data_IF_203543287085
#
_entry.id   IF_203543287085
#
_cell.length_a   1.000
_cell.length_b   1.000
_cell.length_c   1.000
_cell.angle_alpha   90.00
_cell.angle_beta   90.00
_cell.angle_gamma   90.00
#
_symmetry.space_group_name_H-M   'P 1'
#
loop_
_entity.id
_entity.type
_entity.pdbx_description
1 polymer ?
#
# COMPACT_ATOMS: atom_id res chain seq x y z
N UNK A 1 23.70 -21.88 -17.56
CA UNK A 1 22.64 -21.68 -18.29
C UNK A 1 22.66 -20.22 -17.55
N UNK A 2 23.78 -19.06 -18.12
CA UNK A 2 23.18 -18.05 -17.76
C UNK A 2 22.14 -17.23 -17.44
N UNK A 3 21.48 -16.70 -16.07
CA UNK A 3 20.82 -15.67 -16.13
C UNK A 3 21.26 -14.57 -16.02
N UNK A 4 20.96 -14.13 -17.15
CA UNK A 4 21.37 -12.60 -17.39
C UNK A 4 20.11 -11.76 -16.68
N UNK A 5 20.66 -11.23 -15.39
CA UNK A 5 20.45 -10.00 -14.81
C UNK A 5 20.25 -9.30 -15.35
N UNK A 6 18.93 -8.44 -16.34
CA UNK A 6 18.72 -7.17 -17.11
C UNK A 6 18.76 -6.51 -15.72
N UNK A 7 19.95 -5.25 -15.82
CA UNK A 7 19.73 -4.10 -15.05
C UNK A 7 18.30 -3.22 -15.29
N UNK A 8 16.87 -3.63 -14.48
CA UNK A 8 16.13 -2.62 -14.32
C UNK A 8 16.60 -1.04 -13.79
N UNK A 9 17.39 -0.75 -13.92
CA UNK A 9 17.57 0.79 -12.94
C UNK A 9 16.72 1.73 -14.13
N UNK A 10 16.35 1.94 -15.17
CA UNK A 10 14.96 2.50 -15.52
C UNK A 10 13.67 2.55 -15.24
N UNK A 11 13.31 3.36 -14.32
CA UNK A 11 12.35 4.00 -13.95
C UNK A 11 11.42 3.72 -15.27
N UNK A 12 10.03 3.57 -15.33
CA UNK A 12 8.78 3.50 -16.56
C UNK A 12 8.98 5.53 -16.89
N UNK A 13 8.47 5.71 -18.36
CA UNK A 13 8.58 6.86 -18.87
C UNK A 13 7.39 7.44 -18.37
N UNK A 14 6.35 6.97 -18.02
CA UNK A 14 5.37 7.27 -17.17
C UNK A 14 5.47 7.72 -15.94
N UNK A 15 6.62 7.84 -15.07
CA UNK A 15 6.42 7.81 -13.60
C UNK A 15 7.59 8.55 -13.50
N UNK A 16 7.24 9.68 -12.64
CA UNK A 16 8.32 10.90 -12.09
C UNK A 16 8.32 11.20 -11.34
N UNK A 17 9.21 10.97 -10.15
CA UNK A 17 9.29 11.14 -9.03
C UNK A 17 10.64 12.71 -8.55
N UNK A 18 10.01 13.59 -7.26
CA UNK A 18 9.43 14.78 -7.06
C UNK A 18 9.80 14.36 -5.78
N UNK A 19 11.44 15.54 -5.69
CA UNK A 19 11.89 15.31 -4.12
C UNK A 19 11.74 17.00 -3.23
N UNK A 20 11.22 17.31 -2.82
CA UNK A 20 10.88 18.87 -1.91
C UNK A 20 10.36 19.83 -3.05
N UNK A 21 9.88 19.25 -4.21
CA UNK A 21 9.34 20.30 -4.61
C UNK A 21 7.99 19.91 -5.41
N UNK A 22 7.03 20.14 -4.16
CA UNK A 22 5.60 20.29 -3.77
C UNK A 22 4.86 21.49 -4.97
N UNK A 23 5.97 22.20 -4.85
CA UNK A 23 5.50 23.42 -5.51
C UNK A 23 4.95 23.55 -7.33
N UNK A 24 5.78 22.45 -7.76
CA UNK A 24 5.56 21.69 -9.03
C UNK A 24 3.86 21.29 -9.81
N UNK A 25 3.49 20.59 -8.36
CA UNK A 25 1.99 20.66 -8.31
C UNK A 25 1.24 21.85 -8.18
N UNK A 26 1.79 22.61 -7.57
CA UNK A 26 0.73 24.03 -7.47
C UNK A 26 0.73 24.98 -8.83
N UNK A 27 2.12 24.47 -9.57
CA UNK A 27 1.84 25.70 -10.93
C UNK A 27 1.24 24.42 -12.03
N UNK A 28 0.74 23.57 -11.60
CA UNK A 28 -0.37 22.71 -12.77
C UNK A 28 -1.51 23.32 -12.30
N UNK A 29 -2.05 24.10 -11.60
CA UNK A 29 -2.92 24.58 -10.82
C UNK A 29 -3.86 25.76 -11.48
N UNK A 30 -4.70 25.05 -12.39
CA UNK A 30 -5.23 25.65 -13.66
C UNK A 30 -7.07 25.56 -13.88
N UNK A 31 -7.50 26.37 -14.39
CA UNK A 31 -9.38 26.72 -14.10
C UNK A 31 -9.74 25.43 -15.45
N UNK A 32 -10.27 24.54 -14.96
CA UNK A 32 -10.78 23.51 -15.61
C UNK A 32 -12.09 22.97 -15.59
N UNK A 33 -13.20 22.36 -16.38
CA UNK A 33 -14.61 22.12 -16.31
C UNK A 33 -14.96 20.92 -15.28
N UNK A 34 -13.75 20.22 -15.90
CA UNK A 34 -13.28 18.61 -15.35
C UNK A 34 -12.43 18.27 -14.87
N UNK A 35 -11.63 18.02 -13.59
CA UNK A 35 -10.59 17.67 -12.95
C UNK A 35 -9.96 16.48 -14.13
N UNK A 36 -8.36 17.02 -13.95
CA UNK A 36 -7.90 15.82 -15.25
C UNK A 36 -6.52 14.78 -14.43
N UNK A 37 -6.12 15.48 -12.94
CA UNK A 37 -4.94 15.46 -12.40
C UNK A 37 -5.88 15.00 -10.94
N UNK A 38 -5.99 13.70 -10.66
CA UNK A 38 -5.85 13.29 -9.14
C UNK A 38 -4.99 13.06 -8.41
N UNK A 39 -4.89 13.98 -7.12
CA UNK A 39 -4.51 14.14 -6.47
C UNK A 39 -4.09 13.68 -4.96
N UNK A 40 -3.77 12.13 -5.13
CA UNK A 40 -3.43 10.98 -3.82
C UNK A 40 -2.61 11.55 -2.50
N UNK A 41 -3.38 11.42 -1.57
CA UNK A 41 -2.57 11.95 -0.05
C UNK A 41 -2.70 10.67 0.80
N UNK A 42 -1.66 9.64 1.08
CA UNK A 42 -1.96 9.05 2.33
C UNK A 42 -2.37 9.11 3.36
N UNK A 43 -2.15 10.50 3.88
CA UNK A 43 -2.31 11.21 5.45
C UNK A 43 -3.26 12.43 4.77
N UNK A 44 -4.01 13.01 5.61
CA UNK A 44 -5.37 13.92 5.62
C UNK A 44 -4.80 15.25 5.86
N UNK A 45 -3.80 15.23 6.60
CA UNK A 45 -3.01 16.29 6.86
C UNK A 45 -2.39 17.11 5.95
N UNK A 46 -1.58 16.16 4.65
CA UNK A 46 -0.91 16.64 3.43
C UNK A 46 -2.16 17.18 2.33
N UNK A 47 -3.26 15.99 2.32
CA UNK A 47 -4.10 16.92 1.55
C UNK A 47 -4.79 18.07 1.70
N UNK A 48 -5.00 18.71 3.01
CA UNK A 48 -4.89 19.84 3.53
C UNK A 48 -4.04 20.78 3.63
N UNK A 49 -3.24 20.36 3.48
CA UNK A 49 -1.77 21.33 3.15
C UNK A 49 -1.89 21.52 1.99
N UNK A 50 -1.79 21.03 1.20
CA UNK A 50 -2.10 21.62 -0.39
C UNK A 50 -3.13 22.10 -0.77
N UNK A 51 -4.20 21.84 -0.31
CA UNK A 51 -5.54 22.50 -0.93
C UNK A 51 -5.06 23.83 0.06
N UNK A 52 -4.65 24.20 1.08
CA UNK A 52 -4.60 25.32 1.87
C UNK A 52 -3.57 26.20 1.11
N UNK A 53 -2.17 25.71 0.45
CA UNK A 53 -1.45 26.23 -0.52
C UNK A 53 -2.18 27.05 -1.51
N UNK A 54 -2.61 26.41 -2.18
CA UNK A 54 -3.77 26.79 -3.57
C UNK A 54 -4.30 27.58 -3.38
N UNK A 55 -5.02 27.60 -1.82
CA UNK A 55 -5.94 29.01 -1.21
C UNK A 55 -5.20 30.07 -1.26
N UNK A 56 -4.31 29.78 -0.64
CA UNK A 56 -3.15 30.66 -0.11
C UNK A 56 -2.52 31.87 -1.84
N UNK A 57 -2.37 31.01 -2.24
CA UNK A 57 -2.14 31.36 -3.76
C UNK A 57 -3.27 31.92 -4.80
N UNK A 58 -4.37 32.06 -4.45
CA UNK A 58 -5.77 32.18 -5.12
C UNK A 58 -5.92 31.33 -6.57
N UNK A 59 -5.19 30.27 -5.86
CA UNK A 59 -4.86 29.26 -7.21
C UNK A 59 -6.27 28.41 -7.52
N UNK A 60 -6.83 28.06 -8.81
CA UNK A 60 -7.96 27.58 -9.12
C UNK A 60 -8.10 25.92 -8.90
N UNK A 61 -8.74 25.64 -7.84
CA UNK A 61 -8.77 23.82 -7.55
C UNK A 61 -9.66 23.02 -9.25
N UNK A 62 -10.03 23.76 -9.82
CA UNK A 62 -10.81 22.90 -11.10
C UNK A 62 -9.90 22.25 -11.94
N UNK A 63 -8.21 21.79 -11.94
CA UNK A 63 -7.81 20.66 -12.60
C UNK A 63 -7.76 19.58 -11.54
N UNK A 64 -7.94 19.61 -10.25
CA UNK A 64 -7.55 18.74 -9.27
C UNK A 64 -8.77 18.02 -8.91
N UNK A 65 -8.49 16.70 -8.29
CA UNK A 65 -9.40 16.34 -7.79
C UNK A 65 -8.75 15.34 -6.74
N UNK A 66 -9.27 15.36 -5.40
CA UNK A 66 -8.48 14.98 -4.03
C UNK A 66 -9.21 13.41 -3.19
N UNK A 67 -8.15 12.62 -3.36
CA UNK A 67 -8.40 11.53 -3.01
C UNK A 67 -7.00 11.37 -2.02
N UNK A 68 -7.83 9.72 -1.06
CA UNK A 68 -6.38 9.02 -0.25
C UNK A 68 -6.74 7.33 -0.79
N UNK A 69 -5.43 7.01 -1.12
CA UNK A 69 -5.56 5.72 -1.48
C UNK A 69 -7.11 4.95 -1.47
N UNK A 70 -7.51 4.69 0.39
CA UNK A 70 -8.68 3.73 0.18
C UNK A 70 -9.60 4.14 -0.81
N UNK A 71 -10.02 5.85 -0.95
CA UNK A 71 -11.52 6.34 -1.46
C UNK A 71 -10.85 5.54 -2.95
N UNK A 72 -9.80 6.17 -3.49
CA UNK A 72 -9.14 5.76 -4.73
C UNK A 72 -9.43 3.87 -5.62
N UNK A 73 -9.38 3.45 -4.02
CA UNK A 73 -9.39 1.80 -4.31
C UNK A 73 -10.87 1.57 -4.51
N UNK A 74 -11.94 2.11 -3.73
CA UNK A 74 -13.16 2.06 -3.53
C UNK A 74 -13.84 1.91 -4.83
N UNK A 75 -13.45 3.52 -5.21
CA UNK A 75 -13.72 3.58 -6.72
C UNK A 75 -13.33 2.79 -8.01
N UNK A 76 -12.46 2.21 -7.80
CA UNK A 76 -12.05 1.36 -9.12
C UNK A 76 -12.54 -0.26 -8.33
N UNK A 77 -12.93 -0.34 -7.07
CA UNK A 77 -13.29 -1.53 -6.58
C UNK A 77 -15.12 -1.76 -7.33
N UNK A 78 -16.05 -0.38 -6.99
CA UNK A 78 -17.03 -0.27 -7.37
C UNK A 78 -17.35 -0.26 -8.83
N UNK A 79 -16.40 0.02 -9.35
CA UNK A 79 -16.75 -0.97 -10.83
C UNK A 79 -16.27 -2.12 -10.97
N UNK A 80 -15.79 -2.96 -10.09
CA UNK A 80 -16.12 -4.28 -10.55
C UNK A 80 -16.80 -5.01 -9.71
N UNK A 81 -17.14 -6.02 -9.68
CA UNK A 81 -17.40 -7.12 -8.73
C UNK A 81 -17.10 -7.22 -7.41
N UNK A 82 -16.02 -7.05 -7.10
CA UNK A 82 -15.03 -7.02 -5.74
C UNK A 82 -15.39 -6.36 -4.73
N UNK A 83 -15.93 -6.95 -3.53
CA UNK A 83 -16.13 -6.07 -2.13
C UNK A 83 -15.38 -4.74 -1.96
N UNK A 84 -15.73 -3.78 -1.87
CA UNK A 84 -15.14 -2.30 -1.52
C UNK A 84 -15.35 -2.10 0.20
N UNK A 85 -15.45 -3.55 0.34
CA UNK A 85 -15.64 -3.28 2.23
C UNK A 85 -14.73 -3.43 3.47
N UNK A 86 -14.22 -2.75 3.93
CA UNK A 86 -13.48 -3.36 5.36
C UNK A 86 -13.99 -3.71 6.30
N UNK A 87 -13.46 -4.47 7.20
CA UNK A 87 -13.96 -4.38 8.86
C UNK A 87 -13.24 -2.99 9.32
N UNK A 88 -14.07 -2.18 10.30
CA UNK A 88 -13.20 -1.34 11.19
C UNK A 88 -12.17 -1.80 12.38
N UNK A 89 -11.35 -0.96 13.02
CA UNK A 89 -10.24 -1.43 13.68
C UNK A 89 -11.21 -2.00 15.11
N UNK A 90 -12.38 -1.66 15.35
CA UNK A 90 -12.83 -2.06 16.68
C UNK A 90 -13.54 -3.53 16.61
N UNK A 91 -13.68 -3.85 15.05
CA UNK A 91 -14.17 -5.39 15.28
C UNK A 91 -13.34 -6.12 15.03
N UNK A 92 -12.13 -5.98 14.25
CA UNK A 92 -10.92 -6.28 14.23
C UNK A 92 -9.97 -6.63 15.60
N UNK A 93 -10.04 -5.65 16.26
CA UNK A 93 -9.38 -5.75 17.45
C UNK A 93 -10.34 -7.01 18.18
N UNK A 94 -11.76 -6.93 17.82
CA UNK A 94 -12.50 -8.07 18.60
C UNK A 94 -12.33 -9.73 18.58
N UNK A 95 -11.83 -9.58 16.79
CA UNK A 95 -11.40 -11.06 16.41
C UNK A 95 -10.27 -11.16 16.81
N UNK A 96 -9.28 -10.85 16.74
CA UNK A 96 -7.79 -10.50 16.89
C UNK A 96 -8.13 -10.95 18.70
N UNK A 97 -8.88 -11.00 19.29
CA UNK A 97 -8.80 -11.04 21.18
C UNK A 97 -9.58 -12.72 20.93
N UNK A 98 -10.42 -12.44 20.28
CA UNK A 98 -11.11 -14.06 19.80
C UNK A 98 -10.51 -15.09 19.54
N UNK A 99 -9.41 -15.19 18.65
CA UNK A 99 -8.01 -15.79 18.36
C UNK A 99 -7.20 -15.98 18.86
N UNK A 100 -6.65 -14.71 19.94
CA UNK A 100 -6.12 -15.16 21.36
C UNK A 100 -6.75 -16.14 22.24
N UNK A 101 -8.14 -16.00 22.24
CA UNK A 101 -8.52 -16.84 23.42
C UNK A 101 -8.66 -18.03 23.34
N UNK A 102 -9.16 -18.24 22.03
CA UNK A 102 -9.21 -19.85 21.39
C UNK A 102 -7.82 -20.19 21.27
N UNK A 103 -6.96 -19.48 21.30
CA UNK A 103 -5.58 -20.28 21.25
C UNK A 103 -4.95 -20.67 22.56
N UNK A 104 -5.42 -19.96 23.57
CA UNK A 104 -5.41 -20.39 24.88
C UNK A 104 -5.87 -21.67 25.22
N UNK A 105 -7.07 -22.18 24.60
CA UNK A 105 -8.03 -23.08 24.99
C UNK A 105 -8.07 -24.47 24.19
N UNK A 106 -7.12 -24.42 23.13
CA UNK A 106 -6.53 -25.76 22.29
C UNK A 106 -5.23 -25.81 22.51
N UNK A 107 -4.68 -27.21 22.76
CA UNK A 107 -3.37 -27.58 22.43
C UNK A 107 -2.84 -27.67 21.23
N UNK A 108 -3.37 -27.17 19.95
CA UNK A 108 -3.49 -27.60 18.94
C UNK A 108 -3.21 -25.83 17.99
N UNK A 109 -2.08 -26.06 17.24
CA UNK A 109 -1.73 -24.91 15.62
C UNK A 109 -2.56 -23.58 16.53
N UNK A 110 -2.34 -23.04 17.72
CA UNK A 110 -2.75 -21.59 17.69
C UNK A 110 -1.76 -20.63 17.11
N UNK A 111 -2.09 -19.47 16.99
CA UNK A 111 -1.41 -18.32 16.50
C UNK A 111 0.19 -18.32 17.60
N UNK A 112 0.98 -18.76 17.23
CA UNK A 112 2.31 -18.94 18.04
C UNK A 112 3.12 -17.24 17.46
N UNK A 113 3.29 -16.39 19.09
CA UNK A 113 3.46 -15.43 19.46
C UNK A 113 5.07 -15.14 19.78
N UNK A 114 5.88 -14.55 19.49
CA UNK A 114 7.36 -14.59 19.42
C UNK A 114 7.31 -14.28 20.99
N UNK A 115 8.61 -14.67 21.67
CA UNK A 115 9.21 -14.04 23.08
C UNK A 115 9.09 -12.91 23.42
N UNK A 116 9.50 -12.14 22.23
CA UNK A 116 9.62 -10.51 22.55
C UNK A 116 7.82 -9.82 22.35
N UNK A 117 7.18 -10.51 21.88
CA UNK A 117 5.53 -9.55 22.22
C UNK A 117 5.05 -9.59 23.49
N UNK A 118 4.76 -8.45 24.10
CA UNK A 118 4.87 -8.44 25.63
C UNK A 118 3.63 -9.28 26.26
N UNK A 119 2.38 -9.27 25.28
CA UNK A 119 1.40 -9.76 25.80
C UNK A 119 0.80 -10.76 24.71
N UNK A 120 -0.64 -11.20 25.02
CA UNK A 120 -1.38 -11.54 23.98
C UNK A 120 -2.67 -10.56 24.09
N UNK A 121 -2.00 -9.11 24.21
CA UNK A 121 -2.54 -8.06 24.13
C UNK A 121 -3.28 -7.56 22.33
N UNK A 122 -4.42 -7.75 22.21
CA UNK A 122 -4.94 -7.76 20.85
C UNK A 122 -4.22 -6.48 19.91
N UNK A 123 -3.78 -5.40 20.74
CA UNK A 123 -4.01 -4.31 20.21
C UNK A 123 -2.17 -4.36 19.12
N UNK A 124 -1.34 -5.30 20.21
CA UNK A 124 0.32 -5.20 19.80
C UNK A 124 0.09 -6.37 18.83
N UNK A 125 -0.40 -7.36 18.89
CA UNK A 125 -0.90 -8.18 17.63
C UNK A 125 -1.39 -7.31 16.64
N UNK A 126 -2.43 -6.80 16.38
CA UNK A 126 -3.01 -6.11 15.22
C UNK A 126 -1.69 -4.78 14.61
N UNK A 127 -0.85 -4.34 15.80
CA UNK A 127 0.26 -3.62 14.90
C UNK A 127 1.35 -4.18 14.98
N UNK A 128 1.95 -5.49 14.53
CA UNK A 128 2.30 -6.26 14.37
C UNK A 128 2.00 -6.42 13.08
N UNK A 129 0.76 -7.29 12.77
CA UNK A 129 0.19 -7.49 11.31
C UNK A 129 0.13 -6.18 10.25
N UNK A 130 -0.40 -5.16 10.94
CA UNK A 130 -0.24 -3.93 10.18
C UNK A 130 1.07 -3.61 9.61
N UNK A 131 2.21 -3.20 10.63
CA UNK A 131 3.52 -3.33 9.80
C UNK A 131 3.89 -4.24 9.03
N UNK A 132 3.77 -5.80 9.48
CA UNK A 132 4.08 -6.70 7.92
C UNK A 132 3.55 -6.58 7.01
N UNK A 133 1.71 -5.89 6.61
CA UNK A 133 1.38 -5.47 5.89
C UNK A 133 1.66 -4.25 4.98
N UNK A 134 2.22 -3.41 5.63
CA UNK A 134 2.90 -1.81 5.08
C UNK A 134 4.22 -2.46 4.31
N UNK A 135 4.90 -3.18 5.26
CA UNK A 135 6.11 -3.85 4.27
C UNK A 135 6.53 -4.91 3.47
N UNK A 136 5.44 -5.49 3.27
CA UNK A 136 5.09 -6.90 2.01
C UNK A 136 3.98 -6.65 1.28
N UNK A 137 3.44 -6.12 2.08
CA UNK A 137 1.65 -6.38 1.43
C UNK A 137 1.42 -7.67 1.06
N UNK A 138 1.94 -8.51 2.38
CA UNK A 138 1.94 -9.95 2.06
C UNK A 138 2.11 -10.61 1.03
N UNK A 139 2.98 -10.40 0.14
CA UNK A 139 3.96 -10.62 -1.44
C UNK A 139 4.58 -11.29 -1.05
N UNK A 140 4.55 -12.84 -1.96
CA UNK A 140 5.52 -14.01 -2.07
C UNK A 140 6.79 -13.28 -1.93
N UNK A 141 7.42 -12.43 -3.04
CA UNK A 141 8.83 -12.08 -2.91
C UNK A 141 9.00 -11.19 -1.62
N UNK A 142 8.23 -10.06 -0.85
CA UNK A 142 8.72 -9.19 -0.29
C UNK A 142 9.16 -10.21 1.09
N UNK A 143 8.02 -11.46 1.53
CA UNK A 143 8.05 -11.82 2.65
C UNK A 143 9.46 -13.17 2.40
N UNK A 144 9.92 -13.29 1.40
CA UNK A 144 11.04 -14.39 1.31
C UNK A 144 11.93 -13.39 1.25
N UNK A 145 12.30 -12.31 0.97
CA UNK A 145 13.07 -11.37 0.70
C UNK A 145 13.58 -10.90 2.32
N UNK A 146 12.38 -10.99 3.08
CA UNK A 146 12.48 -10.35 4.77
C UNK A 146 12.81 -11.63 5.09
N UNK A 147 12.33 -12.97 5.25
CA UNK A 147 12.94 -14.17 5.72
C UNK A 147 14.69 -14.33 5.38
N UNK A 148 15.36 -14.22 3.90
CA UNK A 148 16.13 -13.87 3.50
C UNK A 148 17.38 -12.81 4.96
N UNK A 149 16.45 -12.05 4.93
CA UNK A 149 16.98 -10.85 5.90
C UNK A 149 17.14 -11.05 6.81
N UNK A 150 15.91 -11.95 7.53
CA UNK A 150 16.08 -12.17 8.68
C UNK A 150 17.26 -12.97 9.24
N UNK A 151 17.23 -14.13 8.33
CA UNK A 151 18.30 -15.32 8.56
C UNK A 151 19.95 -15.05 7.98
N UNK A 152 19.98 -13.75 7.91
CA UNK A 152 21.21 -12.80 7.98
C UNK A 152 21.14 -12.19 8.82
N UNK A 153 20.85 -12.36 10.08
CA UNK A 153 21.10 -11.49 11.14
C UNK A 153 21.86 -12.70 12.30
N UNK A 154 22.16 -11.74 13.77
CA UNK A 154 22.76 -12.70 14.66
C UNK A 154 21.72 -13.69 15.20
N UNK A 155 21.83 -14.51 15.82
CA UNK A 155 21.24 -15.40 17.57
C UNK A 155 20.92 -14.12 18.92
N UNK A 156 19.79 -13.64 19.28
CA UNK A 156 18.38 -14.45 19.06
C UNK A 156 17.44 -13.72 17.69
N UNK A 157 18.25 -12.45 17.26
CA UNK A 157 17.49 -11.46 16.15
C UNK A 157 16.70 -12.38 15.18
N UNK A 158 17.66 -12.86 14.66
CA UNK A 158 17.28 -13.95 13.32
C UNK A 158 15.79 -14.70 13.56
N UNK A 159 15.50 -15.14 14.64
CA UNK A 159 14.08 -16.14 15.09
C UNK A 159 13.50 -14.88 15.96
N UNK A 160 13.78 -14.10 16.30
CA UNK A 160 12.44 -12.94 16.74
C UNK A 160 12.29 -12.41 15.33
N UNK A 161 12.89 -12.11 14.33
CA UNK A 161 12.26 -11.61 13.10
C UNK A 161 11.74 -12.76 12.13
N UNK A 162 12.25 -13.60 12.24
CA UNK A 162 11.13 -14.66 11.42
C UNK A 162 9.59 -14.66 12.36
N UNK A 163 10.08 -14.87 13.66
CA UNK A 163 8.47 -15.08 14.49
C UNK A 163 7.84 -14.59 14.34
N UNK A 164 8.25 -13.23 14.61
CA UNK A 164 7.13 -11.95 14.13
C UNK A 164 6.49 -11.93 12.96
N UNK A 165 7.16 -12.28 11.77
CA UNK A 165 6.73 -12.63 10.33
C UNK A 165 5.77 -13.57 10.37
N UNK A 166 5.92 -14.54 10.95
CA UNK A 166 4.49 -16.13 10.57
C UNK A 166 3.69 -15.51 11.39
N UNK A 167 4.17 -15.20 12.97
CA UNK A 167 2.65 -14.52 14.03
C UNK A 167 1.99 -13.64 12.82
N UNK A 168 2.29 -12.68 12.31
CA UNK A 168 1.52 -11.56 11.12
C UNK A 168 1.10 -12.37 10.49
N UNK A 169 1.51 -13.23 9.51
CA UNK A 169 0.97 -14.12 8.60
C UNK A 169 -0.55 -15.45 8.94
N UNK A 170 0.05 -15.99 10.32
CA UNK A 170 -0.80 -16.86 11.10
C UNK A 170 -2.20 -15.94 11.71
N UNK A 171 -1.75 -14.39 12.09
CA UNK A 171 -2.94 -13.68 12.58
C UNK A 171 -3.92 -13.36 10.98
N UNK A 172 -3.28 -13.31 9.71
CA UNK A 172 -3.84 -12.61 8.81
C UNK A 172 -4.61 -13.35 8.18
N UNK A 173 -4.14 -14.74 8.14
CA UNK A 173 -4.66 -16.19 7.12
C UNK A 173 -6.25 -16.48 8.57
N UNK A 174 -5.95 -16.41 9.52
CA UNK A 174 -6.97 -16.93 10.93
C UNK A 174 -8.19 -15.47 10.72
N UNK A 175 -7.83 -14.45 10.66
CA UNK A 175 -8.82 -13.35 9.92
C UNK A 175 -9.21 -13.46 8.75
N UNK A 176 -8.87 -13.92 7.51
CA UNK A 176 -9.45 -14.12 6.68
C UNK A 176 -10.78 -15.17 6.91
N UNK A 177 -10.22 -16.19 7.57
CA UNK A 177 -11.17 -17.01 7.52
C UNK A 177 -12.57 -16.79 8.50
N UNK A 178 -12.40 -15.89 9.38
CA UNK A 178 -13.63 -15.42 9.92
C UNK A 178 -14.36 -14.21 9.53
N UNK A 179 -14.51 -13.76 8.28
CA UNK A 179 -15.22 -12.91 7.58
C UNK A 179 -14.60 -12.91 5.86
N UNK A 180 -15.59 -12.46 5.53
CA UNK A 180 -15.35 -12.18 3.87
C UNK A 180 -15.29 -10.36 3.39
N UNK A 181 -15.52 -9.97 4.44
CA UNK A 181 -15.10 -8.23 4.12
C UNK A 181 -13.40 -8.35 4.07
N UNK A 182 -13.26 -7.16 3.48
CA UNK A 182 -11.57 -6.91 3.57
C UNK A 182 -11.07 -6.55 5.32
N UNK A 183 -10.09 -7.70 5.76
CA UNK A 183 -9.07 -7.63 7.21
C UNK A 183 -8.82 -5.71 7.26
N UNK A 184 -8.66 -4.88 6.21
CA UNK A 184 -7.82 -3.99 6.61
C UNK A 184 -8.50 -2.83 5.74
N UNK A 185 -8.53 -1.53 5.62
CA UNK A 185 -8.44 -0.42 4.42
C UNK A 185 -7.03 -0.52 3.38
N UNK A 186 -6.15 -0.94 4.18
CA UNK A 186 -4.72 -1.51 3.28
C UNK A 186 -5.38 -2.84 2.63
N UNK A 187 -5.97 -3.75 2.54
CA UNK A 187 -5.99 -4.63 1.64
C UNK A 187 -7.13 -4.30 0.32
N UNK A 188 -7.75 -3.33 0.44
CA UNK A 188 -8.91 -2.85 -0.06
C UNK A 188 -8.06 -2.24 -1.38
N UNK A 189 -6.68 -1.76 -0.97
CA UNK A 189 -5.59 -1.12 -2.04
C UNK A 189 -4.98 -2.21 -3.06
N UNK A 190 -4.98 -3.43 -1.93
CA UNK A 190 -4.74 -4.54 -2.67
C UNK A 190 -5.38 -5.51 -3.67
N UNK A 191 -6.34 -5.19 -3.23
CA UNK A 191 -7.58 -5.65 -4.15
C UNK A 191 -8.12 -4.95 -5.56
N UNK A 192 -7.70 -3.60 -4.72
CA UNK A 192 -8.08 -2.53 -6.29
C UNK A 192 -6.65 -2.67 -7.39
N UNK A 193 -5.48 -2.73 -6.54
CA UNK A 193 -4.49 -3.24 -7.15
C UNK A 193 -4.77 -4.70 -8.50
N UNK A 194 -5.03 -5.45 -7.73
CA UNK A 194 -5.26 -7.09 -8.38
C UNK A 194 -6.41 -6.40 -9.69
N UNK A 195 -7.49 -5.92 -9.30
CA UNK A 195 -8.75 -5.29 -10.19
C UNK A 195 -8.12 -4.76 -11.37
N UNK A 196 -7.14 -3.55 -11.23
CA UNK A 196 -6.83 -3.16 -12.32
C UNK A 196 -5.86 -3.97 -13.26
N UNK A 197 -4.89 -4.62 -12.74
CA UNK A 197 -4.29 -5.67 -13.57
C UNK A 197 -4.95 -6.79 -14.29
N UNK A 198 -6.47 -7.18 -13.20
CA UNK A 198 -7.29 -8.41 -13.91
C UNK A 198 -7.98 -7.75 -14.85
N UNK A 199 -8.14 -6.14 -15.09
CA UNK A 199 -8.69 -6.03 -16.43
C UNK A 199 -8.40 -4.75 -17.44
N UNK A 200 -6.64 -5.15 -17.49
CA UNK A 200 -6.09 -4.49 -18.00
C UNK A 200 -6.47 -3.07 -18.13
N UNK A 201 -6.73 -2.23 -16.74
CA UNK A 201 -6.72 -0.70 -16.54
C UNK A 201 -8.47 -0.87 -16.75
N UNK A 202 -9.01 -1.30 -17.39
CA UNK A 202 -10.70 -1.14 -17.59
C UNK A 202 -10.85 -0.53 -16.60
N UNK A 203 -10.94 -1.19 -15.34
CA UNK A 203 -11.54 -0.80 -14.06
C UNK A 203 -11.07 0.58 -13.69
N UNK A 204 -10.09 1.23 -13.75
CA UNK A 204 -9.14 2.27 -13.49
C UNK A 204 -9.95 3.54 -14.74
N UNK A 205 -9.78 3.46 -15.89
CA UNK A 205 -10.85 3.87 -16.71
C UNK A 205 -12.16 4.03 -16.11
N UNK A 206 -13.00 3.03 -15.98
CA UNK A 206 -14.25 3.22 -16.14
C UNK A 206 -14.49 4.10 -14.84
N UNK A 207 -13.48 4.54 -13.53
CA UNK A 207 -14.03 4.84 -12.04
C UNK A 207 -13.51 6.42 -12.27
N UNK A 208 -12.68 6.65 -13.66
CA UNK A 208 -11.45 7.75 -13.55
C UNK A 208 -11.48 8.34 -15.01
N UNK A 209 -12.67 8.41 -16.03
CA UNK A 209 -12.72 8.43 -17.56
C UNK A 209 -11.76 9.79 -17.59
N UNK A 210 -11.59 10.90 -17.02
CA UNK A 210 -11.29 12.33 -17.43
C UNK A 210 -9.48 12.51 -16.61
N UNK A 211 -9.44 11.24 -15.75
CA UNK A 211 -8.03 11.62 -15.21
C UNK A 211 -6.57 10.63 -16.25
N UNK A 212 -5.99 11.83 -16.36
CA UNK A 212 -5.12 11.94 -17.46
C UNK A 212 -3.87 11.41 -16.33
N UNK A 213 -3.58 12.08 -15.24
CA UNK A 213 -2.34 12.38 -14.17
C UNK A 213 -2.98 12.04 -12.88
N UNK A 214 -2.00 11.00 -12.20
CA UNK A 214 -1.97 10.79 -10.88
C UNK A 214 -0.76 11.42 -10.21
N UNK A 215 -1.48 12.38 -8.95
CA UNK A 215 0.21 12.86 -8.27
C UNK A 215 -0.13 12.48 -6.91
N UNK A 216 0.85 11.59 -6.48
CA UNK A 216 0.88 10.91 -4.79
C UNK A 216 1.89 12.25 -4.31
N UNK A 217 1.24 12.54 -2.96
CA UNK A 217 1.79 13.96 -2.25
C UNK A 217 2.26 13.17 -1.16
N UNK A 218 3.39 13.79 -0.49
CA UNK A 218 3.50 14.17 0.86
C UNK A 218 4.17 12.81 1.37
N UNK A 219 4.72 12.18 0.33
CA UNK A 219 5.11 10.76 1.00
C UNK A 219 6.40 10.60 1.41
N UNK A 220 6.22 10.60 2.94
CA UNK A 220 7.87 10.18 3.44
C UNK A 220 8.13 8.64 3.76
N UNK A 221 7.55 7.63 3.27
CA UNK A 221 7.46 6.15 2.75
C UNK A 221 6.75 6.14 2.16
N UNK A 222 7.41 4.76 0.98
CA UNK A 222 6.19 4.26 0.36
C UNK A 222 5.88 2.86 0.74
N UNK A 223 4.90 2.60 1.24
CA UNK A 223 4.44 1.25 1.61
C UNK A 223 4.42 0.69 0.45
N UNK A 224 4.23 -1.12 0.84
CA UNK A 224 4.09 -2.10 -0.52
C UNK A 224 2.94 -1.97 -1.59
N UNK A 225 1.95 -2.12 -0.18
CA UNK A 225 0.41 -1.59 -0.91
C UNK A 225 0.50 -0.68 -1.84
N UNK A 226 0.85 0.92 -1.80
CA UNK A 226 1.36 2.17 -2.67
C UNK A 226 2.15 1.59 -3.82
N UNK A 227 3.44 0.73 -3.45
CA UNK A 227 4.36 0.95 -4.42
C UNK A 227 3.35 0.05 -5.65
N UNK A 228 2.52 -1.05 -5.06
CA UNK A 228 1.81 -2.13 -5.58
C UNK A 228 0.84 -1.27 -6.46
N UNK A 229 0.32 -0.75 -6.27
CA UNK A 229 -0.95 -0.02 -6.86
C UNK A 229 -0.74 0.88 -8.13
N UNK A 230 0.54 1.59 -7.27
CA UNK A 230 1.47 2.17 -8.36
C UNK A 230 2.04 1.40 -9.74
N UNK A 231 2.60 0.58 -9.27
CA UNK A 231 2.95 -0.14 -10.15
C UNK A 231 1.79 -0.82 -11.38
N UNK A 232 0.94 -1.27 -10.42
CA UNK A 232 -0.35 -1.66 -11.52
C UNK A 232 -0.58 -0.75 -12.39
N UNK A 233 -0.76 0.32 -12.18
CA UNK A 233 -1.27 1.67 -13.02
C UNK A 233 -0.46 1.89 -13.73
N UNK A 234 0.76 1.47 -13.76
CA UNK A 234 2.04 1.83 -14.62
C UNK A 234 1.93 0.76 -15.59
N UNK A 235 1.45 0.01 -15.04
CA UNK A 235 1.58 -1.54 -16.17
C UNK A 235 0.66 -1.68 -17.01
N UNK A 236 -0.48 -1.14 -16.94
CA UNK A 236 -2.16 -1.41 -16.97
C UNK A 236 -2.82 0.02 -17.74
N UNK A 237 -2.23 0.94 -17.55
CA UNK A 237 -3.07 2.24 -17.94
C UNK A 237 -1.93 3.19 -18.94
N UNK A 238 -2.22 3.82 -19.17
CA UNK A 238 -1.32 5.00 -20.24
C UNK A 238 -1.16 6.22 -18.89
N UNK A 239 -1.30 6.28 -17.65
CA UNK A 239 -1.93 7.40 -16.54
C UNK A 239 -0.43 8.02 -16.54
N UNK A 240 -0.33 8.72 -16.39
CA UNK A 240 1.27 9.83 -15.67
C UNK A 240 0.94 9.27 -14.78
N UNK A 241 2.09 8.96 -13.74
CA UNK A 241 2.25 9.25 -12.49
C UNK A 241 3.28 10.23 -12.29
N UNK A 242 3.12 11.00 -10.81
CA UNK A 242 4.27 11.83 -10.06
C UNK A 242 3.70 11.30 -8.92
N UNK A 243 4.97 11.04 -8.20
CA UNK A 243 5.22 10.87 -6.75
C UNK A 243 6.20 11.98 -6.35
N UNK A 244 5.52 13.17 -5.43
CA UNK A 244 6.39 13.95 -4.74
C UNK A 244 6.85 13.28 -3.15
N UNK A 245 8.03 12.80 -2.92
CA UNK A 245 8.37 12.98 -1.77
C UNK A 245 8.82 14.04 -1.12
N UNK A 246 9.17 13.76 0.25
CA UNK A 246 9.36 14.87 1.60
C UNK A 246 10.71 15.30 1.13
N UNK A 247 11.39 16.25 1.15
CA UNK A 247 12.79 16.44 1.54
C UNK A 247 13.40 16.15 2.60
N UNK A 248 13.41 15.01 3.40
CA UNK A 248 13.97 14.71 4.65
C UNK A 248 14.12 13.18 4.38
N UNK A 249 13.80 12.94 3.39
CA UNK A 249 13.90 11.27 2.83
C UNK A 249 13.51 11.04 1.74
N UNK A 250 13.28 12.18 1.06
CA UNK A 250 12.72 11.80 -0.82
C UNK A 250 14.45 11.32 -1.44
N UNK A 251 15.37 12.07 -1.17
CA UNK A 251 16.28 11.26 -2.03
C UNK A 251 16.60 9.95 -1.78
N UNK A 252 16.52 9.03 -0.12
CA UNK A 252 16.58 7.64 0.06
C UNK A 252 15.45 7.40 -0.84
N UNK A 253 14.18 7.51 -1.15
CA UNK A 253 13.04 6.86 -1.52
C UNK A 253 13.31 6.84 -3.23
N UNK A 254 13.61 8.19 -3.62
CA UNK A 254 14.20 8.01 -5.14
C UNK A 254 15.10 6.82 -5.74
N UNK A 255 16.36 7.07 -4.35
CA UNK A 255 16.67 5.54 -5.40
C UNK A 255 15.86 4.24 -4.81
N UNK A 256 15.65 4.27 -4.12
CA UNK A 256 14.82 2.72 -3.65
C UNK A 256 13.37 2.31 -4.45
N UNK A 257 12.94 3.72 -5.03
CA UNK A 257 11.48 3.65 -6.12
C UNK A 257 11.60 1.91 -6.76
N UNK A 258 12.88 2.23 -7.71
CA UNK A 258 13.17 1.26 -8.91
C UNK A 258 12.61 -0.41 -8.39
N UNK A 259 13.28 -0.43 -6.92
CA UNK A 259 13.68 -2.12 -6.28
C UNK A 259 12.45 -2.41 -5.87
N UNK A 260 11.14 -0.96 -4.98
CA UNK A 260 9.99 -1.07 -4.78
C UNK A 260 8.72 -1.88 -5.66
N UNK A 261 9.05 -1.32 -7.19
CA UNK A 261 8.41 -1.55 -8.20
C UNK A 261 8.82 -2.57 -8.93
N UNK A 262 10.48 -2.94 -8.86
CA UNK A 262 10.65 -4.73 -9.64
C UNK A 262 9.80 -5.29 -8.45
N UNK A 263 8.80 -6.21 -9.07
CA UNK A 263 7.92 -7.05 -8.69
C UNK A 263 7.22 -7.80 -9.21
N UNK A 264 6.98 -8.83 -9.46
CA UNK A 264 6.11 -9.53 -9.90
C UNK A 264 5.30 -9.94 -10.32
N UNK A 265 3.69 -9.35 -10.49
CA UNK A 265 2.27 -9.77 -9.97
C UNK A 265 1.93 -8.48 -8.70
N UNK A 266 2.10 -7.54 -9.09
CA UNK A 266 1.68 -6.33 -7.75
C UNK A 266 0.65 -6.82 -7.15
N UNK A 267 0.08 -6.69 -6.04
CA UNK A 267 -1.03 -7.41 -5.04
C UNK A 267 -1.06 -8.67 -4.71
N UNK A 268 -0.45 -9.45 -5.48
CA UNK A 268 -0.33 -11.06 -5.11
C UNK A 268 0.05 -11.59 -3.99
N UNK A 269 -0.92 -12.19 -3.49
CA UNK A 269 -0.58 -12.56 -1.66
C UNK A 269 0.34 -14.26 -1.34
N UNK A 270 0.79 -14.34 -0.22
CA UNK A 270 1.08 -15.49 0.03
C UNK A 270 0.02 -16.27 0.40
N UNK A 271 -0.95 -16.28 0.38
CA UNK A 271 -2.29 -16.81 1.27
C UNK A 271 -3.44 -17.32 0.07
N UNK A 272 -3.02 -17.17 -1.54
CA UNK A 272 -4.06 -17.71 -2.55
C UNK A 272 -3.15 -19.00 -3.13
#
# INVERSE_FOLDING_TARGET
MEHVHARHDELPGQLTLHVGDEELLLDRARPRVRPTELVVAPVELHKRNVQRRLRERSASKGAFEFEDPVGVSRSVLDETNVPSKAIDRIDRLALVRSLLTESESREAAGVSLPSGVPSRDPQSVEQLRTEVEALTNFHPERVGAWRSAAGSLYEPIDAESEGQLDAALDVERALRERTPKAISETELVRRATRAITATEGSAWTDAYPEIERLTLVGVSSLSAPHADLVHSLLLATSLEVHVHFRRGTGEFLRGRTPALLDIAGPGREVFE
#
